data_IF_399167696032
#
_entry.id   IF_399167696032
#
_cell.length_a   1.000
_cell.length_b   1.000
_cell.length_c   1.000
_cell.angle_alpha   90.00
_cell.angle_beta   90.00
_cell.angle_gamma   90.00
#
_symmetry.space_group_name_H-M   'P 1'
#
loop_
_entity.id
_entity.type
_entity.pdbx_description
1 polymer ?
#
# COMPACT_ATOMS: atom_id res chain seq x y z
N UNK A 1 -2.84 22.62 17.53
CA UNK A 1 -3.24 21.54 16.32
C UNK A 1 -4.69 22.48 15.83
N UNK A 2 -4.82 23.16 15.05
CA UNK A 2 -6.04 23.54 14.37
C UNK A 2 -6.15 22.43 13.76
N UNK A 3 -7.62 22.06 13.20
CA UNK A 3 -8.05 21.02 12.33
C UNK A 3 -8.04 20.89 10.71
N UNK A 4 -7.60 22.04 10.59
CA UNK A 4 -6.68 22.09 8.79
C UNK A 4 -5.47 21.96 8.95
N UNK A 5 -4.66 22.12 10.31
CA UNK A 5 -3.24 21.54 10.20
C UNK A 5 -3.51 19.75 10.56
N UNK A 6 -4.65 19.25 10.90
CA UNK A 6 -4.40 17.53 10.94
C UNK A 6 -5.33 17.41 9.69
N UNK A 7 -5.98 17.95 9.03
CA UNK A 7 -6.53 17.24 7.53
C UNK A 7 -5.03 17.52 6.76
N UNK A 8 -4.26 18.23 6.76
CA UNK A 8 -2.94 18.21 5.90
C UNK A 8 -2.03 17.05 6.17
N UNK A 9 -2.12 17.07 7.67
CA UNK A 9 -1.18 15.96 8.18
C UNK A 9 -1.45 14.66 7.96
N UNK A 10 -2.59 14.14 7.89
CA UNK A 10 -3.33 13.17 7.06
C UNK A 10 -3.08 13.02 5.69
N UNK A 11 -3.83 14.29 4.96
CA UNK A 11 -3.55 13.85 3.75
C UNK A 11 -1.80 13.14 3.00
N UNK A 12 -0.83 14.26 3.67
CA UNK A 12 0.80 13.84 3.64
C UNK A 12 1.33 12.31 4.34
N UNK A 13 0.40 12.15 5.00
CA UNK A 13 0.86 11.04 5.56
C UNK A 13 0.46 9.43 4.71
N UNK A 14 -0.65 9.86 3.96
CA UNK A 14 -1.58 8.74 2.84
C UNK A 14 -0.97 8.99 1.54
N UNK A 15 -0.27 10.07 1.12
CA UNK A 15 0.50 10.32 0.26
C UNK A 15 1.66 9.32 0.35
N UNK A 16 2.39 9.57 1.46
CA UNK A 16 3.71 9.09 1.78
C UNK A 16 3.28 7.74 1.27
N UNK A 17 2.25 7.16 2.31
CA UNK A 17 1.93 6.03 2.30
C UNK A 17 1.63 4.98 0.72
N UNK A 18 0.90 5.97 0.22
CA UNK A 18 0.90 5.81 -1.66
C UNK A 18 2.29 5.55 -2.44
N UNK A 19 3.10 5.96 -2.04
CA UNK A 19 4.34 6.06 -2.62
C UNK A 19 5.21 4.52 -2.50
N UNK A 20 5.11 4.55 -0.76
CA UNK A 20 5.78 3.25 -0.44
C UNK A 20 5.35 2.07 -0.93
N UNK A 21 4.11 1.83 -0.85
CA UNK A 21 2.77 1.04 -1.46
C UNK A 21 3.41 0.95 -2.85
N UNK A 22 3.65 1.62 -3.78
CA UNK A 22 4.09 1.63 -5.67
C UNK A 22 5.36 1.38 -5.53
N UNK A 23 6.30 1.79 -4.95
CA UNK A 23 8.09 1.40 -4.71
C UNK A 23 8.63 -0.16 -4.34
N UNK A 24 7.68 -0.62 -3.31
CA UNK A 24 7.65 -2.01 -2.81
C UNK A 24 7.04 -2.83 -3.62
N UNK A 25 5.47 -2.02 -4.53
CA UNK A 25 4.89 -3.91 -5.21
C UNK A 25 5.90 -3.83 -6.72
N UNK A 26 6.70 -2.58 -7.04
CA UNK A 26 7.35 -2.37 -8.06
C UNK A 26 8.71 -3.43 -8.11
N UNK A 27 8.94 -3.49 -6.83
CA UNK A 27 10.35 -4.11 -6.52
C UNK A 27 9.70 -5.48 -6.20
N UNK A 28 8.62 -5.63 -5.35
CA UNK A 28 8.36 -7.19 -5.57
C UNK A 28 8.21 -7.68 -6.98
N UNK A 29 7.27 -7.19 -7.96
CA UNK A 29 7.00 -7.27 -9.23
C UNK A 29 8.12 -7.60 -10.28
N UNK A 30 9.46 -6.90 -9.62
CA UNK A 30 10.76 -7.17 -9.92
C UNK A 30 11.57 -7.97 -9.85
N UNK A 31 10.96 -8.77 -8.59
CA UNK A 31 11.95 -10.12 -8.19
C UNK A 31 10.88 -11.46 -8.29
N UNK A 32 9.38 -11.17 -8.34
CA UNK A 32 8.42 -12.16 -8.73
C UNK A 32 8.92 -13.16 -9.76
N UNK A 33 9.53 -12.60 -10.57
CA UNK A 33 9.53 -13.09 -11.97
C UNK A 33 10.63 -14.90 -11.93
N UNK A 34 11.79 -14.07 -10.45
CA UNK A 34 12.91 -15.18 -9.96
C UNK A 34 12.15 -15.84 -9.01
N UNK A 35 10.89 -15.60 -8.28
CA UNK A 35 9.81 -16.33 -6.87
C UNK A 35 9.53 -17.42 -7.32
N UNK A 36 9.81 -18.42 -6.30
CA UNK A 36 8.46 -19.55 -6.23
C UNK A 36 7.31 -18.71 -5.96
N UNK A 37 6.22 -20.43 -6.62
CA UNK A 37 5.12 -20.14 -6.09
C UNK A 37 4.37 -19.30 -5.58
N UNK A 38 4.42 -19.80 -3.72
CA UNK A 38 4.17 -19.08 -2.75
C UNK A 38 4.15 -17.68 -2.68
N UNK A 39 5.35 -17.06 -3.69
CA UNK A 39 5.14 -15.81 -3.60
C UNK A 39 4.49 -14.91 -4.42
N UNK A 40 3.98 -16.04 -5.34
CA UNK A 40 3.23 -15.42 -6.67
C UNK A 40 2.03 -15.86 -6.21
N UNK A 41 1.36 -16.33 -4.88
CA UNK A 41 0.40 -16.55 -5.02
C UNK A 41 0.32 -15.53 -3.71
N UNK A 42 0.84 -15.47 -2.76
CA UNK A 42 0.65 -14.01 -2.21
C UNK A 42 0.56 -13.16 -2.87
N UNK A 43 1.80 -12.85 -4.03
CA UNK A 43 1.34 -11.65 -4.09
C UNK A 43 0.00 -11.16 -5.26
N UNK A 44 -0.81 -12.63 -5.96
CA UNK A 44 -2.20 -12.53 -6.84
C UNK A 44 -2.82 -12.10 -5.60
N UNK A 45 -3.03 -12.65 -4.37
CA UNK A 45 -4.18 -11.87 -3.34
C UNK A 45 -3.85 -10.45 -2.63
N UNK A 46 -2.35 -9.91 -2.59
CA UNK A 46 -2.59 -8.39 -2.79
C UNK A 46 -2.36 -7.66 -3.85
N UNK A 47 -2.26 -7.76 -4.81
CA UNK A 47 -2.37 -6.80 -6.05
C UNK A 47 -3.84 -6.41 -6.27
N UNK A 48 -5.00 -7.07 -5.78
CA UNK A 48 -6.34 -6.64 -6.15
C UNK A 48 -6.12 -5.41 -4.92
N UNK A 49 -5.61 -5.48 -3.93
CA UNK A 49 -5.96 -4.65 -2.66
C UNK A 49 -5.11 -3.14 -2.70
N UNK A 50 -3.91 -3.42 -3.45
CA UNK A 50 -3.00 -2.32 -3.64
C UNK A 50 -4.23 -1.32 -4.47
N UNK A 51 -4.57 -2.12 -5.38
CA UNK A 51 -5.97 -1.25 -6.73
C UNK A 51 -6.85 -0.64 -6.02
N UNK A 52 -7.42 -1.60 -5.00
CA UNK A 52 -8.53 -0.94 -4.37
C UNK A 52 -8.26 0.20 -3.57
N UNK A 53 -6.91 0.29 -2.85
CA UNK A 53 -6.25 1.50 -1.84
C UNK A 53 -6.63 2.63 -3.08
N UNK A 54 -5.71 2.72 -4.15
CA UNK A 54 -5.38 3.26 -4.85
C UNK A 54 -6.54 4.02 -5.73
N UNK A 55 -7.44 3.22 -5.74
CA UNK A 55 -8.73 4.00 -6.25
C UNK A 55 -9.12 4.74 -5.29
N UNK A 56 -9.55 4.05 -4.25
CA UNK A 56 -9.96 4.88 -3.07
C UNK A 56 -9.41 6.65 -2.59
N UNK A 57 -8.00 6.32 -2.68
CA UNK A 57 -7.15 7.52 -2.59
C UNK A 57 -7.53 7.94 -3.77
N UNK A 58 -7.95 8.36 -4.61
CA UNK A 58 -7.80 8.90 -5.82
C UNK A 58 -9.28 9.53 -5.64
N UNK A 59 -10.40 8.33 -4.64
CA UNK A 59 -11.76 8.97 -4.75
C UNK A 59 -11.90 10.01 -4.11
N UNK A 60 -11.80 9.93 -2.87
CA UNK A 60 -12.03 10.00 -1.37
C UNK A 60 -10.79 9.99 -0.14
N UNK A 61 -9.22 10.75 -0.77
CA UNK A 61 -8.61 10.58 0.42
C UNK A 61 -8.82 11.42 1.83
N UNK A 62 -9.83 12.50 0.95
CA UNK A 62 -10.18 13.71 2.19
C UNK A 62 -11.36 13.03 3.20
N UNK A 63 -11.72 12.25 2.90
CA UNK A 63 -13.35 11.82 3.44
C UNK A 63 -12.98 10.72 4.00
N UNK A 64 -12.21 9.57 3.79
CA UNK A 64 -11.99 8.42 4.20
C UNK A 64 -10.62 7.94 5.16
N UNK A 65 -9.63 8.96 5.34
CA UNK A 65 -8.61 9.15 5.85
C UNK A 65 -7.85 8.23 6.63
N UNK A 66 -8.62 7.97 7.92
CA UNK A 66 -7.93 6.90 8.73
C UNK A 66 -8.62 5.44 8.16
N UNK A 67 -9.54 4.66 7.56
CA UNK A 67 -9.94 3.82 6.94
C UNK A 67 -8.87 3.48 6.05
N UNK A 68 -8.28 4.25 4.86
CA UNK A 68 -7.25 4.15 3.94
C UNK A 68 -5.63 4.02 4.83
N UNK A 69 -5.73 4.52 5.94
CA UNK A 69 -4.83 4.53 6.69
C UNK A 69 -4.49 3.24 7.51
N UNK A 70 -5.64 2.70 7.53
CA UNK A 70 -5.37 1.41 8.20
C UNK A 70 -5.38 -0.07 6.93
N UNK A 71 -6.16 0.54 5.94
CA UNK A 71 -5.73 -0.28 4.23
C UNK A 71 -4.47 0.01 3.98
N UNK A 72 -3.95 0.75 3.70
CA UNK A 72 -2.53 1.23 3.61
C UNK A 72 -1.56 0.87 4.56
N UNK A 73 -1.27 0.58 5.54
CA UNK A 73 -0.56 -0.03 7.11
C UNK A 73 -0.89 -1.69 6.58
N UNK A 74 -2.07 -1.89 6.66
CA UNK A 74 -2.04 -3.90 6.66
C UNK A 74 -1.15 -3.77 4.95
N UNK A 75 -1.67 -3.33 4.12
CA UNK A 75 -1.00 -3.86 2.72
C UNK A 75 0.62 -3.67 2.73
N UNK A 76 0.82 -2.29 3.64
CA UNK A 76 2.48 -2.48 3.96
C UNK A 76 2.99 -3.68 4.34
N UNK A 77 2.68 -4.50 5.23
CA UNK A 77 2.99 -5.21 6.14
C UNK A 77 2.55 -6.58 5.18
N UNK A 78 2.56 -7.06 4.73
CA UNK A 78 1.85 -8.38 3.32
C UNK A 78 2.33 -7.91 2.63
N UNK A 79 3.59 -6.35 1.82
CA UNK A 79 4.48 -6.20 0.61
C UNK A 79 5.46 -6.92 1.90
N UNK A 80 5.65 -6.43 3.16
CA UNK A 80 7.14 -6.82 3.63
C UNK A 80 7.27 -8.33 3.84
N UNK A 81 5.86 -9.04 4.17
CA UNK A 81 6.57 -10.33 4.32
C UNK A 81 6.38 -10.88 2.93
N UNK A 82 6.02 -10.66 1.68
CA UNK A 82 6.21 -11.57 0.34
C UNK A 82 7.74 -11.12 0.23
N UNK A 83 8.23 -9.54 0.40
CA UNK A 83 9.46 -9.44 -0.27
C UNK A 83 10.62 -10.07 1.14
N UNK A 84 9.93 -10.76 2.22
CA UNK A 84 11.33 -11.65 3.42
C UNK A 84 10.92 -12.77 2.56
N UNK A 85 9.97 -13.27 1.46
CA UNK A 85 10.09 -14.58 0.75
C UNK A 85 10.86 -14.51 -0.44
N UNK A 86 10.85 -13.38 -1.09
CA UNK A 86 11.69 -13.52 -2.45
C UNK A 86 13.00 -12.89 -2.50
N UNK A 87 13.32 -12.34 -0.53
CA UNK A 87 15.24 -12.09 -0.65
C UNK A 87 16.30 -12.88 0.54
#
# INVERSE_FOLDING_TARGET
MSAEEADKTLKQDLEATRDDLKRAADEIKLKLHLAGMDAKDAWDEIQPRIADFEQRFDAKADEVGEELKALGQDIKQRLANIKAKIG
#
